data_IF_428390224052
#
_entry.id   IF_428390224052
#
_cell.length_a   1.000
_cell.length_b   1.000
_cell.length_c   1.000
_cell.angle_alpha   90.00
_cell.angle_beta   90.00
_cell.angle_gamma   90.00
#
_symmetry.space_group_name_H-M   'P 1'
#
loop_
_entity.id
_entity.type
_entity.pdbx_description
1 polymer ?
#
# COMPACT_ATOMS: atom_id res chain seq x y z
N UNK A 1 -6.40 12.04 5.49
CA UNK A 1 -5.96 10.78 5.06
C UNK A 1 -7.42 10.13 4.82
N UNK A 2 -7.34 9.45 3.94
CA UNK A 2 -8.50 8.67 3.29
C UNK A 2 -8.06 7.26 3.58
N UNK A 3 -8.98 6.54 4.32
CA UNK A 3 -8.99 5.19 4.28
C UNK A 3 -9.77 4.43 3.31
N UNK A 4 -10.02 3.07 2.71
CA UNK A 4 -10.67 2.58 2.12
C UNK A 4 -10.73 1.53 2.00
N UNK A 5 -11.67 0.47 2.08
CA UNK A 5 -11.70 -0.95 1.87
C UNK A 5 -11.54 -1.34 0.07
N UNK A 6 -10.79 -2.07 -0.26
CA UNK A 6 -10.56 -2.72 -1.82
C UNK A 6 -10.93 -3.84 -1.73
N UNK A 7 -12.20 -4.51 -2.80
CA UNK A 7 -12.59 -5.73 -3.49
C UNK A 7 -11.27 -6.61 -4.29
N UNK A 8 -10.41 -5.34 -4.69
CA UNK A 8 -9.22 -5.61 -5.21
C UNK A 8 -7.81 -5.09 -5.38
N UNK A 9 -6.99 -5.57 -4.17
CA UNK A 9 -5.61 -5.25 -4.21
C UNK A 9 -5.11 -5.04 -5.65
N UNK A 10 -5.33 -5.92 -6.42
CA UNK A 10 -4.44 -5.59 -7.59
C UNK A 10 -4.67 -4.42 -8.63
N UNK A 11 -5.74 -4.31 -8.77
CA UNK A 11 -6.22 -3.10 -9.59
C UNK A 11 -5.85 -1.27 -8.65
N UNK A 12 -5.40 -1.81 -7.44
CA UNK A 12 -5.24 -0.24 -6.18
C UNK A 12 -3.77 -0.20 -6.78
N UNK A 13 -3.11 -1.48 -6.66
CA UNK A 13 -1.55 -1.44 -7.50
C UNK A 13 -1.11 -0.85 -8.15
N UNK A 14 -2.07 -1.21 -9.48
CA UNK A 14 -1.53 -1.42 -10.67
C UNK A 14 -1.95 0.35 -11.01
N UNK A 15 -2.88 1.24 -10.56
CA UNK A 15 -3.31 2.33 -10.33
C UNK A 15 -2.27 3.19 -9.91
N UNK A 16 -1.62 2.87 -8.57
CA UNK A 16 -0.66 3.92 -7.85
C UNK A 16 0.40 3.71 -8.69
N UNK A 17 0.80 2.17 -9.24
CA UNK A 17 2.30 1.82 -9.54
C UNK A 17 2.83 2.90 -11.09
N UNK A 18 1.61 3.08 -11.58
CA UNK A 18 1.78 4.04 -13.24
C UNK A 18 2.08 5.27 -12.75
N UNK A 19 1.91 5.36 -11.43
CA UNK A 19 1.98 7.24 -10.96
C UNK A 19 3.47 6.94 -9.78
N UNK A 20 3.65 6.05 -9.65
CA UNK A 20 4.30 6.14 -8.49
C UNK A 20 5.58 7.05 -9.48
N UNK A 21 6.45 7.41 -8.07
CA UNK A 21 7.76 8.02 -8.76
C UNK A 21 8.75 6.96 -7.94
N UNK A 22 8.55 7.28 -6.25
CA UNK A 22 9.03 5.71 -5.18
C UNK A 22 7.70 5.14 -4.81
N UNK A 23 8.69 3.62 -4.80
CA UNK A 23 7.86 2.60 -4.44
C UNK A 23 8.64 1.98 -3.83
N UNK A 24 7.86 1.91 -1.88
CA UNK A 24 8.35 1.15 -0.76
C UNK A 24 7.48 -0.21 -0.47
N UNK A 25 7.93 -1.02 0.77
CA UNK A 25 7.54 -2.40 1.17
C UNK A 25 7.75 -2.29 2.69
N UNK A 26 6.53 -2.58 3.39
CA UNK A 26 6.68 -3.13 4.94
C UNK A 26 6.48 -4.72 4.98
N UNK A 27 6.67 -5.26 5.47
CA UNK A 27 6.92 -6.74 5.27
C UNK A 27 6.27 -7.46 3.87
N UNK A 28 6.56 -6.94 3.16
CA UNK A 28 6.51 -7.42 1.80
C UNK A 28 7.47 -7.18 0.52
N UNK A 29 7.62 -7.64 -0.66
CA UNK A 29 8.63 -6.85 -1.55
C UNK A 29 7.06 -6.37 -2.28
N UNK A 30 7.78 -5.01 -2.79
CA UNK A 30 6.78 -4.04 -3.46
C UNK A 30 7.03 -3.88 -5.11
N UNK A 31 7.73 -5.20 -5.47
CA UNK A 31 7.21 -5.05 -7.25
C UNK A 31 6.74 -6.45 -7.04
N UNK A 32 6.86 -7.53 -6.05
CA UNK A 32 5.95 -8.41 -6.00
C UNK A 32 4.80 -8.08 -5.06
N UNK A 33 4.56 -7.67 -5.05
CA UNK A 33 3.14 -6.95 -3.75
C UNK A 33 2.04 -7.55 -4.34
N UNK A 34 1.50 -7.54 -5.80
CA UNK A 34 0.21 -8.33 -6.16
C UNK A 34 0.19 -9.90 -6.13
N UNK A 35 1.51 -10.62 -6.04
CA UNK A 35 1.59 -11.85 -5.74
C UNK A 35 1.37 -12.18 -4.35
N UNK A 36 2.01 -11.11 -3.52
CA UNK A 36 2.08 -11.58 -2.08
C UNK A 36 1.20 -11.27 -0.97
N UNK A 37 0.13 -9.82 -1.58
CA UNK A 37 -0.80 -9.83 -0.96
C UNK A 37 -1.91 -11.02 -1.31
N UNK A 38 -2.15 -11.62 -2.42
CA UNK A 38 -2.88 -12.59 -2.82
C UNK A 38 -2.60 -13.69 -2.16
N UNK A 39 -1.19 -14.42 -2.26
CA UNK A 39 -0.78 -15.86 -1.54
C UNK A 39 -1.13 -15.74 0.25
N UNK A 40 -1.00 -13.96 0.40
CA UNK A 40 -0.99 -14.54 2.07
C UNK A 40 -2.62 -14.02 2.28
N UNK A 41 -3.56 -13.77 1.42
CA UNK A 41 -4.96 -13.82 1.65
C UNK A 41 -5.59 -15.39 1.52
N UNK A 42 -4.32 -16.06 1.12
CA UNK A 42 -5.04 -17.57 -0.06
C UNK A 42 -4.57 -18.37 1.23
N UNK A 43 -3.32 -17.88 2.15
CA UNK A 43 -2.91 -18.70 3.05
C UNK A 43 -3.96 -18.92 4.33
N UNK A 44 -4.52 -17.56 4.50
CA UNK A 44 -5.44 -17.11 6.06
C UNK A 44 -6.68 -17.43 5.34
N UNK A 45 -7.27 -18.08 4.37
CA UNK A 45 -8.42 -18.22 3.75
C UNK A 45 -10.10 -17.22 3.22
N UNK A 46 -9.12 -15.57 3.48
CA UNK A 46 -9.71 -14.29 3.30
C UNK A 46 -10.04 -14.21 1.87
N UNK A 47 -10.41 -15.67 1.03
CA UNK A 47 -10.52 -15.07 -0.73
C UNK A 47 -11.91 -14.54 -0.55
N UNK A 48 -12.81 -14.07 0.27
CA UNK A 48 -14.06 -13.40 -0.27
C UNK A 48 -14.09 -12.13 0.30
N UNK A 49 -14.87 -10.99 0.09
CA UNK A 49 -15.25 -10.00 0.32
C UNK A 49 -14.28 -9.08 0.38
N UNK A 50 -13.65 -8.29 1.41
CA UNK A 50 -12.81 -7.53 1.07
C UNK A 50 -11.22 -8.05 1.13
N UNK A 51 -10.41 -7.20 0.14
CA UNK A 51 -9.48 -7.64 -0.19
C UNK A 51 -8.13 -7.21 0.24
N UNK A 52 -8.38 -5.99 0.90
CA UNK A 52 -7.89 -4.84 1.43
C UNK A 52 -7.76 -3.42 1.90
N UNK A 53 -6.67 -3.33 2.63
CA UNK A 53 -7.09 -1.22 2.51
C UNK A 53 -6.44 -0.41 1.72
N UNK A 54 -6.88 0.49 1.00
CA UNK A 54 -6.08 1.46 0.86
C UNK A 54 -5.82 2.78 1.28
N UNK A 55 -5.16 3.37 1.65
CA UNK A 55 -4.61 4.42 2.09
C UNK A 55 -4.27 5.98 1.72
N UNK A 56 -4.39 6.49 1.14
CA UNK A 56 -4.38 8.06 0.38
C UNK A 56 -4.17 9.32 1.22
N UNK A 57 -2.65 9.41 1.04
CA UNK A 57 -2.51 10.84 1.70
C UNK A 57 -2.19 11.97 0.65
N UNK A 58 -2.50 12.58 0.67
CA UNK A 58 -2.32 13.92 -0.45
C UNK A 58 -1.51 14.97 0.14
N UNK A 59 -0.48 15.22 0.11
CA UNK A 59 0.23 16.57 0.47
C UNK A 59 0.30 17.53 -0.66
N UNK A 60 0.81 18.63 -0.27
CA UNK A 60 0.64 19.88 -1.18
C UNK A 60 1.95 19.95 -1.95
N UNK A 61 1.77 21.10 -3.03
CA UNK A 61 3.02 20.66 -3.95
C UNK A 61 3.57 21.50 -3.05
N UNK A 62 5.44 20.95 -2.73
CA UNK A 62 6.11 21.69 -2.11
C UNK A 62 6.25 21.69 -0.79
N UNK A 63 5.41 21.07 -0.07
CA UNK A 63 5.73 20.65 1.21
C UNK A 63 6.27 19.84 1.58
N UNK A 64 6.61 18.69 0.54
CA UNK A 64 7.38 17.33 0.83
C UNK A 64 7.92 16.89 -0.05
N UNK A 65 8.76 16.42 -0.56
CA UNK A 65 9.65 15.75 -1.74
C UNK A 65 9.06 14.26 -1.67
N UNK A 66 9.25 13.53 -2.83
CA UNK A 66 8.43 12.69 -2.90
C UNK A 66 9.14 11.36 -1.78
N UNK A 67 10.66 11.09 -2.17
CA UNK A 67 11.14 10.67 -0.84
C UNK A 67 10.69 10.62 0.25
N UNK A 68 10.38 11.75 0.91
CA UNK A 68 9.90 12.43 2.05
C UNK A 68 8.07 11.51 2.58
N UNK A 69 7.81 11.64 1.21
CA UNK A 69 6.13 11.43 1.45
C UNK A 69 6.61 9.88 1.55
N UNK A 70 7.66 9.24 0.95
CA UNK A 70 7.09 7.51 1.28
C UNK A 70 7.93 7.61 2.49
N UNK A 71 8.82 7.79 3.02
CA UNK A 71 9.32 7.69 4.11
C UNK A 71 8.11 8.02 5.41
N UNK A 72 7.26 9.35 5.03
CA UNK A 72 6.19 9.27 6.15
C UNK A 72 4.84 8.37 5.74
N UNK A 73 4.90 7.50 4.66
CA UNK A 73 4.06 6.23 4.30
C UNK A 73 4.32 5.14 5.17
N UNK A 74 5.51 4.68 4.49
CA UNK A 74 6.40 3.57 5.94
C UNK A 74 6.01 4.28 7.47
N UNK A 75 6.00 5.18 7.85
CA UNK A 75 6.14 5.40 9.08
C UNK A 75 4.49 5.03 9.76
N UNK A 76 3.40 5.63 8.79
CA UNK A 76 2.11 5.63 8.50
C UNK A 76 1.44 4.54 8.52
N UNK A 77 2.36 3.28 7.70
CA UNK A 77 2.42 2.15 7.54
C UNK A 77 2.59 0.74 8.70
N UNK A 78 3.33 1.33 9.38
CA UNK A 78 3.98 0.85 10.71
C UNK A 78 3.43 0.92 11.85
N UNK A 79 2.87 2.70 12.47
CA UNK A 79 2.15 2.84 13.13
C UNK A 79 0.51 1.86 13.03
N UNK A 80 0.14 2.04 11.79
CA UNK A 80 -1.40 1.81 11.37
C UNK A 80 -1.44 0.17 11.65
N UNK A 81 -0.73 -0.29 10.79
CA UNK A 81 -0.29 -2.21 10.56
C UNK A 81 1.01 -2.66 10.38
N UNK A 82 1.37 -2.62 12.12
CA UNK A 82 2.95 -2.86 12.09
C UNK A 82 2.80 -4.19 11.84
N UNK A 83 1.79 -5.41 12.20
CA UNK A 83 2.06 -6.78 11.54
C UNK A 83 1.38 -6.99 10.42
N UNK A 84 1.44 -5.95 9.17
CA UNK A 84 0.36 -5.95 8.29
C UNK A 84 1.77 -5.82 6.87
N UNK A 85 1.76 -6.81 5.21
CA UNK A 85 1.78 -6.15 4.57
C UNK A 85 1.77 -5.25 4.07
N UNK A 86 2.23 -3.85 3.83
CA UNK A 86 2.09 -2.97 3.35
C UNK A 86 2.96 -2.35 2.09
N UNK A 87 2.22 -1.71 0.97
CA UNK A 87 3.05 -1.66 -0.12
C UNK A 87 2.61 0.13 0.14
N UNK A 88 3.89 0.80 -0.27
CA UNK A 88 3.96 2.31 -0.19
C UNK A 88 4.16 2.26 -1.75
N UNK A 89 3.18 3.45 -2.19
CA UNK A 89 3.58 3.99 -3.73
C UNK A 89 3.17 5.36 -3.46
N UNK A 90 4.27 6.48 -3.84
CA UNK A 90 4.36 8.02 -4.27
C UNK A 90 5.16 9.01 -5.19
#
# INVERSE_FOLDING_TARGET
TKLSATKSTSRAINYAEKRAVEKSGLNCDVDYAKSSFKASRELYGKTDGNQGHVIIQSFKPDEVTPEQCNQLGLELAEKLAPNHQVAVYT
#
